data_IF_041243242971
#
_entry.id   IF_041243242971
#
_cell.length_a   1.000
_cell.length_b   1.000
_cell.length_c   1.000
_cell.angle_alpha   90.00
_cell.angle_beta   90.00
_cell.angle_gamma   90.00
#
_symmetry.space_group_name_H-M   'P 1'
#
loop_
_entity.id
_entity.type
_entity.pdbx_description
1 polymer ?
#
# COMPACT_ATOMS: atom_id res chain seq x y z
N UNK A 1 19.04 24.60 -1.27
CA UNK A 1 18.11 23.89 -1.03
C UNK A 1 17.74 23.20 -2.65
N UNK A 2 17.90 21.58 -2.75
CA UNK A 2 17.83 21.25 -3.74
C UNK A 2 16.37 21.21 -5.00
N UNK A 3 16.63 21.50 -6.22
CA UNK A 3 15.79 21.36 -7.26
C UNK A 3 14.21 20.49 -6.67
N UNK A 4 13.33 20.27 -6.32
CA UNK A 4 12.59 19.42 -6.75
C UNK A 4 11.19 19.44 -7.55
N UNK A 5 10.38 18.52 -8.13
CA UNK A 5 9.14 18.31 -8.54
C UNK A 5 8.21 17.34 -8.03
N UNK A 6 7.30 18.11 -8.00
CA UNK A 6 5.86 17.36 -7.11
C UNK A 6 4.36 17.46 -8.49
N UNK A 7 3.94 16.45 -8.44
CA UNK A 7 3.21 15.81 -9.14
C UNK A 7 2.22 14.88 -8.31
N UNK A 8 0.85 15.15 -8.45
CA UNK A 8 -0.08 14.38 -7.92
C UNK A 8 -1.38 14.86 -8.71
N UNK A 9 -1.90 14.08 -9.97
CA UNK A 9 -2.56 14.49 -10.79
C UNK A 9 -3.92 13.81 -10.29
N UNK A 10 -4.52 13.59 -9.46
CA UNK A 10 -5.52 12.83 -8.47
C UNK A 10 -6.66 13.28 -8.14
N UNK A 11 -7.71 13.78 -8.24
CA UNK A 11 -9.03 14.75 -7.49
C UNK A 11 -9.48 14.22 -6.46
N UNK A 12 -8.92 14.45 -5.43
CA UNK A 12 -9.34 13.28 -3.48
C UNK A 12 -10.69 14.11 -3.11
N UNK A 13 -12.05 13.50 -3.52
CA UNK A 13 -13.12 14.17 -2.80
C UNK A 13 -12.81 12.83 -1.44
N UNK A 14 -13.00 13.80 -0.01
CA UNK A 14 -12.68 12.72 1.01
C UNK A 14 -13.54 13.33 2.30
N UNK A 15 -14.02 12.58 3.07
CA UNK A 15 -15.27 12.95 4.23
C UNK A 15 -16.03 11.56 4.25
N UNK A 16 -16.65 11.58 5.19
CA UNK A 16 -17.95 10.61 5.65
C UNK A 16 -18.77 10.94 4.84
N UNK A 17 -19.85 9.96 3.94
CA UNK A 17 -20.47 9.84 3.32
C UNK A 17 -20.50 10.74 2.06
N UNK A 18 -18.87 10.68 1.27
CA UNK A 18 -19.02 10.91 0.09
C UNK A 18 -18.96 10.02 -0.92
N UNK A 19 -19.32 8.61 -0.92
CA UNK A 19 -19.92 8.12 -1.84
C UNK A 19 -20.86 8.32 -2.52
N UNK A 20 -21.62 8.90 -1.61
CA UNK A 20 -23.06 9.61 -2.33
C UNK A 20 -22.80 10.31 -3.37
N UNK A 21 -21.77 11.15 -3.43
CA UNK A 21 -21.61 12.24 -4.46
C UNK A 21 -21.08 11.21 -6.04
N UNK A 22 -20.89 9.94 -5.87
CA UNK A 22 -20.54 9.17 -7.20
C UNK A 22 -21.75 9.25 -8.24
N UNK A 23 -23.10 9.70 -8.29
CA UNK A 23 -23.46 10.07 -9.46
C UNK A 23 -23.11 11.09 -10.01
N UNK A 24 -23.03 12.19 -9.26
CA UNK A 24 -22.61 13.38 -9.65
C UNK A 24 -21.23 13.59 -10.18
N UNK A 25 -20.53 12.82 -9.47
CA UNK A 25 -18.74 12.47 -10.33
C UNK A 25 -19.19 11.83 -11.88
N UNK A 26 -19.93 10.50 -11.75
CA UNK A 26 -19.73 9.91 -13.26
C UNK A 26 -20.68 10.98 -14.17
N UNK A 27 -21.47 11.78 -13.59
CA UNK A 27 -22.00 12.63 -14.67
C UNK A 27 -21.08 13.85 -15.05
N UNK A 28 -20.73 14.49 -14.42
CA UNK A 28 -19.39 15.18 -14.74
C UNK A 28 -18.50 14.55 -15.57
N UNK A 29 -17.90 13.37 -15.73
CA UNK A 29 -17.04 12.71 -16.95
C UNK A 29 -17.76 11.93 -17.92
N UNK A 30 -18.95 12.28 -17.59
CA UNK A 30 -19.92 12.45 -18.97
C UNK A 30 -19.70 10.58 -19.61
N UNK A 31 -19.81 9.55 -18.04
CA UNK A 31 -19.49 8.18 -18.92
C UNK A 31 -20.89 7.48 -18.52
N UNK A 32 -21.29 6.31 -19.26
CA UNK A 32 -22.65 6.09 -19.33
C UNK A 32 -22.36 4.30 -18.76
N UNK A 33 -21.76 3.58 -19.41
CA UNK A 33 -21.68 2.60 -18.68
C UNK A 33 -20.10 1.63 -18.46
N UNK A 34 -20.28 1.28 -16.98
CA UNK A 34 -18.94 1.21 -16.63
C UNK A 34 -19.28 -0.39 -15.90
N UNK A 35 -18.46 -0.65 -15.19
CA UNK A 35 -18.01 -2.00 -14.36
C UNK A 35 -17.71 -1.45 -13.09
N UNK A 36 -18.28 -2.26 -11.79
CA UNK A 36 -17.54 -2.23 -10.43
C UNK A 36 -17.09 -3.48 -10.36
N UNK A 37 -15.35 -3.30 -9.91
CA UNK A 37 -14.47 -4.10 -9.83
C UNK A 37 -14.39 -3.51 -8.08
N UNK A 38 -15.08 -5.09 -7.47
CA UNK A 38 -14.97 -5.10 -5.72
C UNK A 38 -14.43 -6.29 -5.10
N UNK A 39 -14.14 -5.82 -3.73
CA UNK A 39 -13.57 -7.22 -3.16
C UNK A 39 -14.85 -7.54 -2.78
N UNK A 40 -14.62 -9.54 -2.68
CA UNK A 40 -15.27 -10.05 -2.43
C UNK A 40 -16.41 -9.74 -1.35
N UNK A 41 -15.57 -9.29 -0.61
CA UNK A 41 -16.42 -8.93 1.08
C UNK A 41 -17.53 -7.82 1.26
N UNK A 42 -16.89 -6.94 0.16
CA UNK A 42 -17.85 -5.46 -0.42
C UNK A 42 -19.30 -6.32 -0.74
N UNK A 43 -19.34 -7.40 -1.51
CA UNK A 43 -20.44 -8.15 -2.46
C UNK A 43 -20.93 -9.05 -1.14
N UNK A 44 -20.83 -9.55 -0.49
CA UNK A 44 -20.87 -10.53 0.37
C UNK A 44 -22.04 -9.74 1.53
N UNK A 45 -21.51 -8.39 1.64
CA UNK A 45 -22.01 -7.49 2.64
C UNK A 45 -23.41 -6.38 2.28
N UNK A 46 -23.49 -6.17 0.64
CA UNK A 46 -24.13 -5.91 -0.08
C UNK A 46 -23.66 -4.37 -0.44
N UNK A 47 -22.86 -3.88 0.09
CA UNK A 47 -22.15 -2.58 0.09
C UNK A 47 -22.17 -2.67 -1.69
N UNK A 48 -21.49 -3.31 -2.56
CA UNK A 48 -20.47 -3.74 -3.65
C UNK A 48 -22.02 -3.33 -4.04
N UNK A 49 -23.49 -3.99 -3.83
CA UNK A 49 -25.03 -3.74 -4.58
C UNK A 49 -25.15 -2.39 -4.34
N UNK A 50 -25.32 -1.74 -3.26
CA UNK A 50 -25.58 -0.41 -2.65
C UNK A 50 -24.81 0.69 -3.72
N UNK A 51 -23.14 0.35 -3.90
CA UNK A 51 -22.72 1.44 -4.62
C UNK A 51 -23.42 1.51 -6.35
N UNK A 52 -23.24 0.19 -6.49
CA UNK A 52 -24.29 0.06 -8.21
C UNK A 52 -25.34 1.05 -8.20
N UNK A 53 -26.18 0.74 -7.30
CA UNK A 53 -27.55 1.36 -7.01
C UNK A 53 -27.39 2.94 -7.45
N UNK A 54 -26.43 3.34 -6.60
CA UNK A 54 -26.04 5.00 -6.53
C UNK A 54 -25.86 5.46 -7.87
N UNK A 55 -24.87 4.37 -8.67
CA UNK A 55 -25.02 5.01 -10.15
C UNK A 55 -25.76 4.77 -10.99
N UNK A 56 -27.28 5.05 -10.35
CA UNK A 56 -28.32 5.83 -11.47
C UNK A 56 -28.35 4.60 -12.52
N UNK A 57 -27.74 3.57 -12.66
CA UNK A 57 -27.87 2.56 -13.72
C UNK A 57 -26.89 2.68 -14.56
N UNK A 58 -25.89 3.51 -14.26
CA UNK A 58 -24.57 3.36 -15.13
C UNK A 58 -23.45 2.25 -15.04
N UNK A 59 -23.64 1.41 -13.56
CA UNK A 59 -23.07 0.19 -13.33
C UNK A 59 -23.85 -0.93 -13.64
N UNK A 60 -23.04 -1.15 -14.90
CA UNK A 60 -23.89 -2.49 -15.16
C UNK A 60 -23.22 -4.17 -14.89
N UNK A 61 -22.09 -3.64 -14.46
CA UNK A 61 -21.65 -5.25 -14.20
C UNK A 61 -20.60 -5.44 -13.09
N UNK A 62 -21.03 -6.44 -12.28
CA UNK A 62 -19.83 -6.19 -10.64
C UNK A 62 -18.61 -7.51 -11.19
N UNK A 63 -17.67 -7.42 -10.68
CA UNK A 63 -16.49 -8.15 -11.07
C UNK A 63 -16.17 -8.57 -9.51
N UNK A 64 -15.86 -9.54 -9.03
CA UNK A 64 -15.17 -9.70 -7.57
C UNK A 64 -14.52 -11.13 -7.73
N UNK A 65 -14.04 -11.64 -8.55
CA UNK A 65 -13.03 -12.85 -8.29
C UNK A 65 -11.98 -12.23 -8.51
N UNK A 66 -11.48 -11.52 -7.68
CA UNK A 66 -10.22 -11.20 -7.09
C UNK A 66 -9.52 -11.61 -5.90
N UNK A 67 -8.35 -12.50 -5.57
CA UNK A 67 -8.11 -12.96 -4.75
C UNK A 67 -7.13 -11.65 -4.12
N UNK A 68 -6.66 -11.90 -2.34
CA UNK A 68 -5.33 -10.91 -2.11
C UNK A 68 -4.23 -10.75 -2.88
N UNK A 69 -3.08 -10.30 -2.86
CA UNK A 69 -2.08 -10.24 -3.93
C UNK A 69 -2.27 -10.50 -5.53
N UNK A 70 -3.19 -10.02 -6.48
CA UNK A 70 -3.57 -9.55 -7.64
C UNK A 70 -2.98 -10.67 -8.82
N UNK A 71 -3.59 -11.69 -9.32
CA UNK A 71 -2.22 -12.55 -10.17
C UNK A 71 -3.07 -11.59 -11.46
N UNK A 72 -2.22 -12.34 -12.64
CA UNK A 72 -2.07 -11.91 -14.08
C UNK A 72 -3.72 -12.25 -14.31
N UNK A 73 -3.34 -13.83 -14.01
CA UNK A 73 -5.21 -14.29 -14.37
C UNK A 73 -6.08 -13.75 -13.92
N UNK A 74 -5.98 -13.06 -12.47
CA UNK A 74 -7.14 -12.39 -11.83
C UNK A 74 -7.63 -11.44 -13.24
N UNK A 75 -6.62 -9.87 -13.41
CA UNK A 75 -6.17 -8.99 -14.02
C UNK A 75 -6.77 -9.31 -15.48
N UNK A 76 -6.27 -10.10 -16.41
CA UNK A 76 -7.17 -10.55 -17.63
C UNK A 76 -8.63 -10.74 -17.65
N UNK A 77 -8.76 -11.56 -16.07
CA UNK A 77 -10.27 -12.28 -16.18
C UNK A 77 -11.17 -10.44 -16.36
N UNK A 78 -10.61 -9.87 -15.24
CA UNK A 78 -11.43 -8.75 -15.32
C UNK A 78 -11.31 -8.25 -16.09
N UNK A 79 -10.29 -7.82 -16.99
CA UNK A 79 -10.02 -6.79 -18.50
C UNK A 79 -11.03 -7.46 -19.45
N UNK A 80 -11.50 -8.81 -19.55
CA UNK A 80 -12.23 -9.35 -20.19
C UNK A 80 -13.82 -9.84 -20.15
N UNK A 81 -14.09 -8.99 -18.58
CA UNK A 81 -15.60 -8.88 -18.01
C UNK A 81 -15.88 -7.10 -18.32
N UNK A 82 -14.89 -6.13 -19.07
CA UNK A 82 -14.91 -4.80 -19.09
C UNK A 82 -15.11 -5.08 -20.53
N UNK A 83 -14.35 -5.67 -21.54
CA UNK A 83 -14.88 -5.95 -22.65
C UNK A 83 -16.10 -6.49 -23.02
N UNK A 84 -16.56 -7.57 -22.41
CA UNK A 84 -18.10 -8.17 -22.42
C UNK A 84 -18.70 -7.20 -22.34
N UNK A 85 -18.83 -6.77 -21.07
CA UNK A 85 -20.18 -5.71 -20.65
C UNK A 85 -19.76 -4.39 -21.74
N UNK A 86 -18.57 -3.93 -22.54
CA UNK A 86 -18.61 -2.98 -22.86
C UNK A 86 -18.65 -1.77 -22.49
N UNK A 87 -17.69 -2.18 -21.48
CA UNK A 87 -17.33 -0.68 -19.64
C UNK A 87 -16.85 0.02 -20.64
N UNK A 88 -16.84 1.30 -20.50
CA UNK A 88 -16.70 2.64 -20.87
C UNK A 88 -15.83 3.24 -19.66
N UNK A 89 -16.12 3.07 -18.42
CA UNK A 89 -15.42 3.06 -16.85
C UNK A 89 -15.45 2.41 -15.98
N UNK A 90 -14.66 2.42 -14.91
CA UNK A 90 -14.62 1.31 -13.62
C UNK A 90 -14.48 2.36 -12.36
N UNK A 91 -15.24 1.90 -11.67
CA UNK A 91 -14.97 2.20 -10.13
C UNK A 91 -14.68 0.69 -9.13
N UNK A 92 -13.67 1.24 -9.09
CA UNK A 92 -12.99 -0.04 -8.12
C UNK A 92 -13.32 0.12 -6.55
N UNK A 93 -13.84 -0.71 -6.10
CA UNK A 93 -14.36 -0.76 -4.75
C UNK A 93 -13.73 -1.88 -3.60
N UNK A 94 -12.40 -1.46 -2.94
CA UNK A 94 -11.49 -2.20 -2.28
C UNK A 94 -10.28 -1.95 -1.72
N UNK A 95 -9.53 -2.68 -1.30
CA UNK A 95 -8.16 -2.81 -0.86
C UNK A 95 -7.02 -2.47 -1.91
N UNK A 96 -5.91 -2.35 -1.62
CA UNK A 96 -4.64 -2.10 -2.70
C UNK A 96 -5.16 -3.31 -4.26
N UNK A 97 -4.93 -4.60 -3.34
CA UNK A 97 -5.28 -5.44 -4.19
C UNK A 97 -6.41 -5.29 -5.87
N UNK A 98 -7.66 -4.94 -5.01
CA UNK A 98 -8.30 -4.56 -6.19
C UNK A 98 -8.58 -2.98 -7.04
N UNK A 99 -7.37 -2.51 -6.04
CA UNK A 99 -6.81 -1.09 -6.48
C UNK A 99 -6.10 -1.48 -8.35
N UNK A 100 -5.34 -2.06 -7.70
CA UNK A 100 -4.11 -2.74 -8.39
C UNK A 100 -4.52 -3.39 -9.63
N UNK A 101 -5.33 -4.70 -9.39
CA UNK A 101 -6.17 -5.20 -10.12
C UNK A 101 -7.03 -4.20 -11.62
N UNK A 102 -7.85 -3.52 -10.54
CA UNK A 102 -8.61 -2.51 -11.68
C UNK A 102 -7.81 -1.90 -12.70
N UNK A 103 -6.55 -1.18 -12.14
CA UNK A 103 -5.72 -0.46 -12.86
C UNK A 103 -4.88 -0.97 -14.08
N UNK A 104 -4.59 -1.93 -13.86
CA UNK A 104 -3.70 -2.80 -15.00
C UNK A 104 -5.15 -3.28 -15.52
N UNK A 105 -6.47 -3.79 -15.15
CA UNK A 105 -7.31 -4.76 -16.20
C UNK A 105 -8.01 -3.17 -17.08
N UNK A 106 -8.17 -1.99 -16.30
CA UNK A 106 -8.88 -1.16 -17.09
C UNK A 106 -7.66 -0.57 -18.61
N UNK A 107 -6.38 -0.92 -18.49
CA UNK A 107 -5.38 -0.55 -19.35
C UNK A 107 -5.23 -1.90 -20.63
N UNK A 108 -5.19 -2.96 -19.68
CA UNK A 108 -5.48 -3.91 -20.55
C UNK A 108 -6.59 -4.77 -21.63
N UNK A 109 -7.78 -4.26 -20.51
CA UNK A 109 -8.99 -4.24 -21.85
C UNK A 109 -8.94 -3.68 -23.02
N UNK A 110 -8.34 -2.12 -23.24
CA UNK A 110 -8.27 -1.47 -24.44
C UNK A 110 -7.34 -2.12 -25.08
N UNK A 111 -6.33 -3.64 -25.31
CA UNK A 111 -5.69 -3.99 -25.94
C UNK A 111 -5.71 -5.68 -26.67
N UNK A 112 -5.09 -5.84 -27.24
CA UNK A 112 -5.13 -7.27 -27.71
C UNK A 112 -4.14 -8.15 -27.09
N UNK A 113 -3.77 -7.50 -26.19
CA UNK A 113 -2.17 -8.22 -24.96
C UNK A 113 -3.17 -8.70 -23.52
N UNK A 114 -1.88 -9.84 -22.78
CA UNK A 114 -2.10 -10.14 -22.09
C UNK A 114 -1.46 -9.63 -20.98
N UNK A 115 -1.84 -9.68 -19.83
CA UNK A 115 -0.80 -8.65 -18.56
C UNK A 115 0.27 -9.21 -18.58
N UNK A 116 0.64 -10.79 -18.42
CA UNK A 116 1.62 -10.44 -18.76
C UNK A 116 2.83 -10.26 -20.04
N UNK A 117 2.66 -9.77 -21.39
CA UNK A 117 3.19 -9.12 -22.11
C UNK A 117 3.56 -7.65 -21.50
N UNK A 118 2.76 -7.03 -21.15
CA UNK A 118 3.40 -5.76 -20.47
C UNK A 118 4.28 -6.10 -18.74
N UNK A 119 3.88 -6.97 -17.88
CA UNK A 119 4.80 -7.55 -16.78
C UNK A 119 6.10 -7.83 -17.36
N UNK A 120 6.17 -8.57 -18.28
CA UNK A 120 7.52 -8.94 -19.08
C UNK A 120 8.15 -7.98 -20.10
N UNK A 121 7.80 -6.62 -19.59
CA UNK A 121 8.30 -5.71 -20.89
C UNK A 121 8.32 -5.41 -22.48
N UNK A 122 7.34 -6.76 -22.45
CA UNK A 122 7.68 -7.01 -24.19
C UNK A 122 6.83 -5.83 -24.58
N UNK A 123 6.13 -5.54 -23.57
CA UNK A 123 5.01 -4.14 -24.89
C UNK A 123 5.14 -3.17 -23.59
N UNK A 124 5.29 -2.01 -24.32
CA UNK A 124 5.37 -0.74 -23.54
C UNK A 124 4.14 -0.40 -23.13
N UNK A 125 4.01 1.10 -22.33
CA UNK A 125 2.37 1.16 -22.02
C UNK A 125 2.42 2.59 -22.20
N UNK A 126 1.77 2.63 -23.43
CA UNK A 126 1.85 3.86 -24.32
C UNK A 126 0.78 5.03 -24.12
N UNK A 127 -0.58 4.38 -23.40
CA UNK A 127 -1.77 4.91 -23.58
C UNK A 127 -2.65 4.67 -22.19
N UNK A 128 -3.53 5.54 -21.88
CA UNK A 128 -4.56 5.17 -20.50
C UNK A 128 -5.44 4.43 -21.16
N UNK A 129 -6.06 3.18 -19.86
CA UNK A 129 -7.20 2.69 -20.24
C UNK A 129 -7.99 3.40 -19.98
N UNK A 130 -9.62 2.71 -19.59
CA UNK A 130 -10.77 3.21 -19.74
C UNK A 130 -10.46 3.88 -18.20
N UNK A 131 -11.53 5.07 -17.76
CA UNK A 131 -10.87 5.70 -16.82
C UNK A 131 -11.52 4.60 -15.56
N UNK A 132 -10.48 5.19 -14.60
CA UNK A 132 -10.56 4.49 -13.02
C UNK A 132 -11.07 5.62 -11.98
N UNK A 133 -11.96 5.15 -11.43
CA UNK A 133 -12.48 6.22 -10.32
C UNK A 133 -12.29 4.82 -8.67
N UNK A 134 -11.61 5.61 -7.94
CA UNK A 134 -10.95 4.81 -6.56
C UNK A 134 -11.87 4.99 -5.61
N UNK A 135 -12.10 4.13 -4.91
CA UNK A 135 -13.05 3.98 -3.30
C UNK A 135 -12.27 2.82 -2.77
N UNK A 136 -11.39 3.65 -2.16
CA UNK A 136 -10.52 2.44 -0.69
C UNK A 136 -11.79 2.14 0.47
N UNK A 137 -11.75 0.91 0.79
CA UNK A 137 -12.35 0.24 1.60
C UNK A 137 -11.27 -0.10 3.01
N UNK A 138 -9.50 0.06 2.74
CA UNK A 138 -8.88 -0.27 3.62
C UNK A 138 -7.79 1.32 4.27
N UNK A 139 -7.36 1.37 4.72
CA UNK A 139 -6.30 2.60 5.18
C UNK A 139 -5.03 2.24 5.14
N UNK A 140 -4.35 2.09 4.20
CA UNK A 140 -3.25 1.52 4.18
C UNK A 140 -2.31 2.07 2.66
N UNK A 141 -2.71 1.12 1.23
CA UNK A 141 -1.58 0.99 0.67
C UNK A 141 -1.70 2.42 -0.27
N UNK A 142 -2.57 3.17 -0.36
CA UNK A 142 -3.04 4.70 -0.85
C UNK A 142 -2.46 4.77 -2.64
N UNK A 143 -3.42 3.06 -2.78
CA UNK A 143 -2.76 2.85 -4.25
C UNK A 143 -4.58 3.73 -4.97
N UNK A 144 -5.16 4.30 -4.45
CA UNK A 144 -5.78 5.33 -4.89
C UNK A 144 -5.47 6.48 -5.31
N UNK A 145 -4.36 7.13 -4.90
CA UNK A 145 -3.29 8.22 -5.24
C UNK A 145 -1.99 7.50 -6.09
N UNK A 146 -1.72 6.37 -6.60
CA UNK A 146 -0.67 5.94 -7.02
C UNK A 146 -0.78 5.65 -8.10
N UNK A 147 0.59 5.64 -8.93
CA UNK A 147 0.72 4.94 -10.48
C UNK A 147 1.41 3.71 -10.50
N UNK A 148 0.75 2.88 -9.76
CA UNK A 148 1.37 1.67 -9.73
C UNK A 148 0.29 0.52 -9.27
N UNK A 149 1.31 -0.50 -10.06
CA UNK A 149 0.29 -2.06 -9.51
C UNK A 149 1.03 -2.86 -9.90
N UNK A 150 0.82 -3.88 -8.79
CA UNK A 150 1.53 -4.63 -8.16
C UNK A 150 0.82 -5.81 -8.15
N UNK A 151 1.39 -6.88 -9.10
CA UNK A 151 0.90 -8.37 -9.94
C UNK A 151 1.96 -9.50 -9.24
N UNK A 152 0.97 -10.70 -9.07
CA UNK A 152 1.51 -11.95 -9.01
C UNK A 152 1.23 -12.59 -10.31
N UNK A 153 2.66 -12.76 -10.96
CA UNK A 153 2.87 -13.37 -12.20
C UNK A 153 3.31 -14.87 -11.65
N UNK A 154 2.29 -15.73 -11.66
CA UNK A 154 2.01 -17.61 -11.05
C UNK A 154 3.05 -17.97 -11.77
N UNK A 155 3.31 -17.84 -13.67
CA UNK A 155 4.16 -18.82 -14.18
C UNK A 155 5.61 -18.56 -13.90
N UNK A 156 6.04 -17.55 -13.58
CA UNK A 156 7.49 -16.98 -12.77
C UNK A 156 7.60 -17.45 -11.75
N UNK A 157 6.38 -17.36 -10.74
CA UNK A 157 6.52 -17.31 -9.65
C UNK A 157 7.27 -15.94 -8.13
N UNK A 158 6.74 -14.65 -9.18
CA UNK A 158 7.54 -13.21 -8.61
C UNK A 158 6.01 -12.16 -8.65
N UNK A 159 6.13 -11.17 -7.73
CA UNK A 159 5.78 -9.96 -8.05
C UNK A 159 6.21 -9.18 -8.94
N UNK A 160 5.65 -8.66 -9.23
CA UNK A 160 6.15 -7.64 -10.55
C UNK A 160 5.30 -6.35 -10.62
N UNK A 161 5.56 -5.25 -10.50
CA UNK A 161 5.37 -3.59 -10.86
C UNK A 161 5.03 -3.64 -12.19
N UNK A 162 3.75 -2.81 -12.68
CA UNK A 162 3.45 -1.90 -13.63
C UNK A 162 3.35 -0.88 -13.01
N UNK A 163 4.24 -0.12 -13.25
CA UNK A 163 4.17 2.13 -13.06
C UNK A 163 4.00 2.00 -14.00
N UNK A 164 3.31 3.62 -14.66
CA UNK A 164 2.96 4.18 -15.94
C UNK A 164 2.21 5.35 -14.88
N UNK A 165 2.22 6.58 -15.73
CA UNK A 165 1.37 8.26 -15.31
C UNK A 165 -0.10 7.76 -15.94
N UNK A 166 -0.10 6.52 -16.55
CA UNK A 166 -1.45 6.31 -17.02
C UNK A 166 -2.29 5.65 -16.31
N UNK A 167 -1.61 4.78 -14.74
CA UNK A 167 -2.50 3.96 -14.23
C UNK A 167 -2.84 5.13 -13.29
N UNK A 168 -2.69 6.20 -12.92
CA UNK A 168 -3.16 7.12 -11.63
C UNK A 168 -4.83 6.87 -12.63
N UNK A 169 -5.85 6.39 -10.91
CA UNK A 169 -6.96 7.12 -10.82
C UNK A 169 -7.26 8.21 -11.50
N UNK A 170 -8.63 8.26 -12.21
CA UNK A 170 -8.92 10.04 -12.91
C UNK A 170 -9.43 11.09 -11.96
N UNK A 171 -10.16 9.89 -10.82
CA UNK A 171 -10.77 10.21 -9.31
C UNK A 171 -10.47 9.18 -7.87
N UNK A 172 -10.29 9.66 -6.72
CA UNK A 172 -10.37 9.31 -5.58
C UNK A 172 -11.66 9.53 -4.76
N UNK A 173 -12.55 8.62 -4.50
CA UNK A 173 -13.58 9.06 -3.32
C UNK A 173 -13.53 8.22 -2.21
N UNK A 174 -12.56 8.82 -1.59
CA UNK A 174 -12.64 8.64 -0.02
C UNK A 174 -13.63 9.12 1.11
N UNK A 175 -14.29 7.68 1.32
CA UNK A 175 -15.14 7.62 2.31
C UNK A 175 -14.87 6.50 3.48
N UNK A 176 -14.28 7.08 4.78
CA UNK A 176 -14.44 6.33 5.87
C UNK A 176 -14.97 5.28 6.42
N UNK A 177 -16.09 5.61 5.70
CA UNK A 177 -17.65 4.71 6.17
C UNK A 177 -16.88 3.27 5.92
N UNK A 178 -16.53 3.19 4.41
CA UNK A 178 -16.71 2.05 3.74
C UNK A 178 -15.31 1.32 4.49
N UNK A 179 -14.33 1.60 5.39
CA UNK A 179 -13.46 1.04 6.33
C UNK A 179 -13.89 0.43 7.47
N UNK A 180 -15.32 0.85 7.90
CA UNK A 180 -15.61 0.23 9.02
C UNK A 180 -15.67 -1.43 9.45
N UNK A 181 -15.85 -1.83 8.14
CA UNK A 181 -16.39 -3.32 7.86
C UNK A 181 -14.59 -3.76 7.81
N UNK A 182 -13.70 -3.58 7.99
CA UNK A 182 -12.45 -4.10 7.65
C UNK A 182 -12.18 -4.58 9.20
N UNK A 183 -11.55 -5.87 8.62
CA UNK A 183 -11.22 -6.56 10.22
C UNK A 183 -10.14 -5.76 11.11
N UNK A 184 -10.43 -6.08 12.40
CA UNK A 184 -8.87 -5.87 13.19
C UNK A 184 -7.53 -6.17 12.56
N UNK A 185 -7.41 -7.03 12.37
CA UNK A 185 -6.57 -7.76 11.76
C UNK A 185 -5.54 -7.09 10.67
N UNK A 186 -6.44 -6.75 9.58
CA UNK A 186 -6.13 -6.22 8.27
C UNK A 186 -6.38 -4.38 8.61
N UNK A 187 -6.82 -4.26 9.80
CA UNK A 187 -6.16 -2.55 9.99
C UNK A 187 -4.89 -2.39 10.65
N UNK A 188 -4.99 -3.23 11.15
CA UNK A 188 -3.50 -3.47 11.80
C UNK A 188 -2.25 -3.37 11.23
N UNK A 189 -2.49 -4.60 10.07
CA UNK A 189 -1.79 -4.82 8.98
C UNK A 189 -1.42 -3.53 7.48
N UNK A 190 -2.29 -2.76 7.58
CA UNK A 190 -2.48 -2.02 6.45
C UNK A 190 -2.16 -0.34 7.03
N UNK A 191 -2.28 0.05 8.25
CA UNK A 191 -1.62 1.29 9.35
C UNK A 191 -0.76 0.98 9.64
N UNK A 192 0.14 -0.25 9.44
CA UNK A 192 1.69 -0.16 9.68
C UNK A 192 2.21 0.39 8.28
N UNK A 193 1.20 -0.54 7.19
CA UNK A 193 2.11 0.00 6.46
C UNK A 193 1.76 1.91 5.85
N UNK A 194 0.97 1.87 6.13
CA UNK A 194 0.67 3.56 6.23
C UNK A 194 2.33 3.69 6.93
N UNK A 195 2.04 3.91 8.19
CA UNK A 195 3.34 4.06 8.95
C UNK A 195 5.01 3.67 7.91
N UNK A 196 4.72 3.06 7.51
CA UNK A 196 6.49 2.03 6.74
C UNK A 196 6.52 2.86 5.28
N UNK A 197 5.49 3.53 4.87
CA UNK A 197 4.86 4.42 3.49
C UNK A 197 5.55 5.88 3.96
N UNK A 198 4.88 6.65 5.08
CA UNK A 198 5.38 7.06 5.90
C UNK A 198 6.99 7.59 6.16
N UNK A 199 7.68 6.86 7.14
CA UNK A 199 8.95 6.73 7.33
C UNK A 199 10.02 6.77 6.90
N UNK A 200 9.62 5.89 5.45
CA UNK A 200 10.13 5.40 4.36
C UNK A 200 10.24 6.79 3.26
N UNK A 201 9.17 7.42 2.93
CA UNK A 201 9.03 8.85 2.73
C UNK A 201 9.99 9.83 2.84
N UNK A 202 9.80 9.90 4.46
CA UNK A 202 10.60 10.46 4.94
C UNK A 202 11.79 10.55 5.02
N UNK A 203 12.74 9.32 5.60
CA UNK A 203 13.94 9.13 5.07
C UNK A 203 14.61 8.78 3.73
N UNK A 204 14.10 8.35 3.23
CA UNK A 204 14.44 7.67 1.38
C UNK A 204 15.32 8.92 0.91
N UNK A 205 16.25 8.94 -0.05
CA UNK A 205 17.06 9.44 -0.67
C UNK A 205 16.45 10.65 -1.69
N UNK A 206 15.14 10.07 -2.19
CA UNK A 206 14.25 10.86 -2.65
C UNK A 206 12.97 11.44 -1.95
N UNK A 207 13.40 11.93 -1.10
CA UNK A 207 12.70 12.84 -0.08
C UNK A 207 12.39 14.27 -0.63
N UNK A 208 11.70 15.16 -0.36
CA UNK A 208 11.81 16.61 -0.44
C UNK A 208 10.69 17.23 0.74
N UNK A 209 11.05 18.71 0.68
CA UNK A 209 9.85 19.49 1.72
C UNK A 209 8.49 18.97 1.48
N UNK A 210 8.02 18.88 0.09
CA UNK A 210 6.38 18.47 0.73
C UNK A 210 5.99 17.17 0.70
N UNK A 211 6.56 16.51 0.65
CA UNK A 211 6.79 15.02 0.87
C UNK A 211 7.17 14.90 2.51
N UNK A 212 8.27 15.46 2.85
CA UNK A 212 8.18 15.60 4.52
C UNK A 212 6.90 16.27 4.97
N UNK A 213 6.76 16.86 4.88
CA UNK A 213 5.19 17.49 5.18
C UNK A 213 4.11 16.52 5.01
N UNK A 214 4.05 15.82 3.98
CA UNK A 214 2.64 14.80 4.03
C UNK A 214 3.19 13.89 4.85
N UNK A 215 4.91 13.00 4.90
CA UNK A 215 5.01 12.18 5.47
C UNK A 215 4.74 12.05 7.15
N UNK A 216 4.97 13.65 7.83
CA UNK A 216 5.41 13.79 9.25
C UNK A 216 4.01 13.88 9.49
N UNK A 217 2.74 14.49 8.73
CA UNK A 217 1.50 14.72 9.10
C UNK A 217 0.86 12.77 9.08
N UNK A 218 0.99 11.97 8.25
CA UNK A 218 0.67 10.49 8.35
C UNK A 218 1.17 10.03 9.71
N UNK A 219 2.19 9.91 9.62
CA UNK A 219 2.90 8.95 10.99
C UNK A 219 2.40 9.67 12.08
N UNK A 220 2.24 10.51 12.27
CA UNK A 220 1.73 11.52 13.50
C UNK A 220 0.22 10.90 13.52
N UNK A 221 -0.34 10.89 12.60
CA UNK A 221 -2.06 10.40 12.92
C UNK A 221 -1.93 8.73 12.72
N UNK A 222 -0.89 8.15 12.53
CA UNK A 222 -1.11 6.65 13.22
C UNK A 222 -0.26 6.09 14.41
N UNK A 223 0.16 6.64 14.91
CA UNK A 223 0.76 6.96 15.84
C UNK A 223 -0.36 7.37 17.21
N UNK A 224 -1.03 8.10 16.61
CA UNK A 224 -2.14 8.19 17.38
C UNK A 224 -3.77 7.80 16.96
N UNK A 225 -4.13 7.37 16.13
CA UNK A 225 -5.38 6.12 15.92
C UNK A 225 -5.32 5.52 15.64
N UNK A 226 -4.22 4.57 15.13
CA UNK A 226 -4.17 2.86 14.32
C UNK A 226 -4.75 2.33 15.95
N UNK A 227 -3.66 2.20 17.18
CA UNK A 227 -4.66 1.83 18.06
C UNK A 227 -6.20 1.30 17.98
N UNK A 228 -6.48 2.71 17.96
CA UNK A 228 -7.71 3.02 18.47
C UNK A 228 -8.80 2.49 16.93
N UNK A 229 -8.24 2.11 15.68
CA UNK A 229 -8.99 2.51 15.08
C UNK A 229 -9.06 0.45 14.67
N UNK A 230 -7.89 -0.10 15.86
CA UNK A 230 -7.88 -1.61 15.55
C UNK A 230 -8.67 -1.98 16.94
N UNK A 231 -8.77 -1.61 18.11
CA UNK A 231 -9.67 -1.66 19.56
C UNK A 231 -11.17 -1.18 18.98
N UNK A 232 -11.29 -0.52 18.28
CA UNK A 232 -12.67 0.24 17.70
C UNK A 232 -12.80 -0.02 16.72
N UNK A 233 -13.27 -0.93 15.84
CA UNK A 233 -13.56 -0.56 14.62
C UNK A 233 -14.31 -0.03 14.22
N UNK A 234 -15.73 0.44 15.25
CA UNK A 234 -16.58 1.74 14.43
C UNK A 234 -16.84 2.66 14.86
N UNK A 235 -15.10 2.72 15.67
CA UNK A 235 -14.59 4.47 15.77
C UNK A 235 -14.54 5.34 14.41
N UNK A 236 -15.49 6.03 14.10
CA UNK A 236 -15.50 6.84 12.95
C UNK A 236 -14.53 8.22 13.00
N UNK A 237 -14.28 8.27 13.79
CA UNK A 237 -12.91 9.62 14.06
C UNK A 237 -11.78 8.76 13.74
N UNK A 238 -11.79 7.57 14.30
CA UNK A 238 -10.56 6.83 14.15
C UNK A 238 -9.76 6.11 12.72
N UNK A 239 -11.19 5.63 11.99
CA UNK A 239 -11.31 5.41 10.66
C UNK A 239 -11.28 5.98 9.69
N UNK A 240 -11.73 7.79 10.12
CA UNK A 240 -11.48 8.96 9.40
C UNK A 240 -10.03 9.28 9.42
N UNK A 241 -9.56 9.28 10.17
CA UNK A 241 -8.10 9.90 10.59
C UNK A 241 -6.99 8.62 10.09
N UNK A 242 -7.31 7.43 10.48
CA UNK A 242 -6.35 6.39 9.96
C UNK A 242 -6.91 6.48 7.73
N UNK A 243 -7.68 7.17 7.21
CA UNK A 243 -8.13 7.46 5.79
C UNK A 243 -7.23 8.63 5.61
N UNK A 244 -7.32 9.55 6.15
CA UNK A 244 -6.44 10.77 6.52
C UNK A 244 -5.12 10.92 6.27
N UNK A 245 -4.58 9.87 7.10
CA UNK A 245 -3.25 9.24 7.19
C UNK A 245 -2.61 8.25 5.67
N UNK A 246 -3.28 7.48 5.27
CA UNK A 246 -3.50 6.91 4.43
C UNK A 246 -2.98 7.42 2.68
N UNK A 247 -3.73 8.20 2.60
CA UNK A 247 -4.14 9.16 1.72
C UNK A 247 -2.54 9.57 1.45
N UNK A 248 -2.69 10.92 2.69
CA UNK A 248 -1.32 11.91 3.15
C UNK A 248 -0.06 10.93 2.85
N UNK A 249 0.04 10.00 3.47
CA UNK A 249 1.29 9.28 3.26
C UNK A 249 0.91 8.53 1.43
N UNK A 250 0.54 8.05 1.06
CA UNK A 250 0.14 8.15 -0.57
C UNK A 250 0.81 9.46 -1.80
N UNK A 251 0.49 10.67 -0.89
CA UNK A 251 1.32 11.65 -1.16
C UNK A 251 2.54 11.65 -1.50
N UNK A 252 3.45 11.67 0.07
CA UNK A 252 3.95 11.24 -0.35
C UNK A 252 5.25 10.56 -0.71
N UNK A 253 4.46 8.98 -0.28
CA UNK A 253 5.72 8.14 -1.00
C UNK A 253 5.81 7.57 -2.64
N UNK A 254 4.97 8.07 -2.91
CA UNK A 254 4.31 7.74 -4.70
C UNK A 254 5.28 8.87 -5.93
N UNK A 255 6.06 9.60 -5.10
CA UNK A 255 7.23 10.30 -5.38
C UNK A 255 8.38 9.86 -4.90
N UNK A 256 8.43 10.21 -3.50
CA UNK A 256 9.45 9.37 -2.77
C UNK A 256 10.13 7.96 -2.98
N UNK A 257 9.19 7.24 -3.28
CA UNK A 257 9.71 5.92 -3.64
C UNK A 257 9.66 4.80 -2.17
N UNK A 258 9.03 3.67 -2.14
CA UNK A 258 9.75 2.99 -0.97
C UNK A 258 11.21 2.74 -0.55
N UNK A 259 11.74 2.16 0.49
CA UNK A 259 12.76 1.58 0.62
C UNK A 259 13.20 0.34 1.28
N UNK A 260 14.25 0.41 2.33
CA UNK A 260 14.70 -0.98 2.72
C UNK A 260 13.57 -1.89 3.59
N UNK A 261 12.86 -1.42 4.24
CA UNK A 261 12.04 -2.04 5.16
C UNK A 261 10.74 -2.57 4.16
N UNK A 262 10.34 -1.79 2.96
CA UNK A 262 9.46 -2.72 2.01
C UNK A 262 9.88 -3.14 1.27
N UNK A 263 11.28 -3.08 0.55
CA UNK A 263 12.35 -4.85 0.26
C UNK A 263 12.76 -6.15 1.05
N UNK A 264 12.38 -5.45 2.22
CA UNK A 264 12.36 -7.14 3.10
C UNK A 264 11.36 -7.43 3.01
N UNK A 265 10.18 -6.78 3.35
CA UNK A 265 8.43 -7.48 3.08
C UNK A 265 8.35 -8.73 1.77
N UNK A 266 8.92 -8.15 0.77
CA UNK A 266 9.15 -9.09 -0.23
C UNK A 266 8.76 -10.61 -0.22
N UNK A 267 9.89 -11.00 0.08
CA UNK A 267 10.32 -12.21 0.56
C UNK A 267 9.26 -12.74 1.91
N UNK A 268 8.84 -11.97 2.89
CA UNK A 268 8.28 -12.12 3.97
C UNK A 268 6.82 -12.90 3.26
N UNK A 269 6.53 -11.48 2.89
CA UNK A 269 4.56 -12.30 2.11
C UNK A 269 4.68 -12.92 1.27
N UNK A 270 6.01 -13.34 -0.12
CA UNK A 270 5.64 -14.03 -0.95
C UNK A 270 5.81 -15.43 -0.17
N UNK A 271 7.11 -15.58 0.44
CA UNK A 271 7.58 -17.10 0.47
C UNK A 271 6.72 -17.74 2.17
N UNK A 272 6.63 -16.51 3.09
CA UNK A 272 6.05 -17.34 4.02
C UNK A 272 4.51 -16.55 4.45
N UNK A 273 3.59 -16.02 3.60
CA UNK A 273 2.71 -15.96 3.56
C UNK A 273 1.74 -14.85 4.53
N UNK A 274 2.82 -13.49 4.80
CA UNK A 274 2.89 -12.67 5.49
C UNK A 274 2.05 -11.53 5.60
N UNK A 275 1.03 -10.61 5.69
CA UNK A 275 0.34 -9.99 5.36
C UNK A 275 1.07 -8.60 5.02
N UNK A 276 1.26 -7.82 3.83
CA UNK A 276 2.76 -7.01 3.60
C UNK A 276 2.71 -6.04 4.35
N UNK A 277 1.80 -4.99 4.88
CA UNK A 277 2.16 -4.14 5.65
C UNK A 277 2.50 -4.42 7.23
N UNK A 278 1.85 -5.66 7.94
CA UNK A 278 3.10 -6.70 8.80
C UNK A 278 4.66 -6.90 8.50
N UNK A 279 4.17 -7.56 7.10
CA UNK A 279 5.90 -7.69 6.58
C UNK A 279 7.06 -6.78 6.92
N UNK A 280 6.42 -5.52 5.86
CA UNK A 280 6.95 -4.29 6.18
C UNK A 280 7.18 -3.81 7.53
N UNK A 281 6.62 -3.87 8.92
CA UNK A 281 6.88 -3.63 10.04
C UNK A 281 8.06 -4.13 10.81
N UNK A 282 8.18 -5.83 10.16
CA UNK A 282 9.21 -6.29 10.55
C UNK A 282 10.78 -5.68 11.51
N UNK A 283 10.85 -5.22 9.74
CA UNK A 283 12.20 -4.34 10.15
C UNK A 283 11.82 -2.90 9.92
N UNK A 284 11.36 -2.57 10.06
CA UNK A 284 11.01 -0.61 9.74
C UNK A 284 11.50 -0.17 11.29
N UNK A 285 11.36 -0.99 12.54
CA UNK A 285 12.02 -0.32 13.71
C UNK A 285 13.52 -0.19 13.33
N UNK A 286 14.06 -1.28 13.24
CA UNK A 286 15.66 -1.38 12.88
C UNK A 286 15.94 -0.34 11.87
N UNK A 287 15.65 -0.53 10.48
CA UNK A 287 15.93 0.88 9.49
C UNK A 287 15.96 2.26 10.08
N UNK A 288 14.88 2.53 11.25
CA UNK A 288 14.95 3.72 10.93
C UNK A 288 15.88 4.07 12.48
N UNK A 289 16.22 3.20 13.68
CA UNK A 289 16.94 3.30 14.34
C UNK A 289 18.40 3.27 13.33
N UNK A 290 18.82 2.26 12.50
CA UNK A 290 19.74 2.60 11.40
C UNK A 290 20.38 3.60 10.57
N UNK A 291 18.99 4.27 10.51
CA UNK A 291 19.45 5.75 9.28
C UNK A 291 19.45 6.57 10.68
N UNK A 292 18.55 7.24 11.28
CA UNK A 292 18.71 7.65 12.48
C UNK A 292 19.86 8.11 13.51
N UNK A 293 20.65 6.57 13.34
CA UNK A 293 22.64 6.68 14.26
C UNK A 293 23.40 7.11 12.68
N UNK A 294 23.41 6.01 11.83
CA UNK A 294 24.15 6.59 10.90
C UNK A 294 24.20 6.96 9.61
N UNK A 295 22.81 7.30 9.51
CA UNK A 295 22.13 7.77 8.15
C UNK A 295 22.87 9.67 8.06
N UNK A 296 23.30 9.69 6.55
CA UNK A 296 23.66 11.40 6.28
C UNK A 296 22.98 12.56 7.01
N UNK A 297 21.89 12.12 7.31
CA UNK A 297 20.57 13.14 8.26
C UNK A 297 20.11 12.63 9.05
N UNK A 298 20.87 12.19 9.74
CA UNK A 298 20.77 11.72 11.03
C UNK A 298 19.92 12.82 11.93
N UNK A 299 20.56 13.79 12.23
CA UNK A 299 19.64 14.73 13.02
C UNK A 299 18.20 15.00 12.18
N UNK A 300 18.48 15.24 11.37
CA UNK A 300 16.51 15.19 10.87
C UNK A 300 16.16 14.48 11.49
N UNK A 301 15.74 13.01 11.13
CA UNK A 301 15.34 12.20 11.81
C UNK A 301 14.99 11.99 13.50
N UNK A 302 16.08 12.31 13.86
CA UNK A 302 16.27 12.50 15.07
C UNK A 302 15.16 13.84 15.98
N UNK A 303 15.40 14.99 15.21
CA UNK A 303 14.25 16.21 14.73
C UNK A 303 12.53 15.51 14.74
N UNK A 304 12.65 14.82 13.76
CA UNK A 304 11.15 14.13 13.39
C UNK A 304 10.38 13.10 14.77
N UNK A 305 11.79 12.19 15.27
CA UNK A 305 10.81 11.89 16.47
C UNK A 305 10.64 12.72 17.09
N UNK A 306 11.18 13.89 17.47
CA UNK A 306 11.28 14.43 18.73
C UNK A 306 9.75 15.50 18.33
N UNK A 307 9.62 15.69 17.05
CA UNK A 307 8.07 16.61 16.87
C UNK A 307 7.19 15.40 16.60
N UNK A 308 6.57 14.23 16.81
CA UNK A 308 6.30 13.26 16.69
C UNK A 308 5.94 12.69 18.23
N UNK A 309 6.65 13.97 19.56
CA UNK A 309 6.84 13.45 20.57
C UNK A 309 7.13 12.19 21.60
N UNK A 310 8.22 12.06 20.85
CA UNK A 310 8.63 10.84 21.34
C UNK A 310 10.41 11.48 21.80
N UNK A 311 11.15 10.82 22.78
CA UNK A 311 12.26 11.31 23.32
C UNK A 311 13.55 11.46 22.24
N UNK A 312 13.46 10.95 21.34
CA UNK A 312 14.83 10.43 20.41
C UNK A 312 14.01 9.07 19.30
N UNK A 313 14.72 8.78 18.63
CA UNK A 313 14.42 7.83 17.42
C UNK A 313 14.21 6.26 17.98
N UNK A 314 15.06 5.85 19.25
CA UNK A 314 14.90 5.03 19.84
C UNK A 314 13.76 5.15 20.19
N UNK A 315 13.25 5.26 20.89
CA UNK A 315 11.81 5.31 21.71
C UNK A 315 10.62 5.59 20.61
N UNK A 316 11.00 6.02 19.75
CA UNK A 316 10.17 5.98 18.20
C UNK A 316 9.91 4.51 17.76
N UNK A 317 11.22 3.54 17.82
CA UNK A 317 11.21 2.72 17.10
C UNK A 317 10.79 1.58 17.76
N UNK A 318 10.76 1.96 19.13
CA UNK A 318 10.36 1.10 20.30
C UNK A 318 8.72 0.83 20.14
N UNK A 319 8.39 2.06 19.87
CA UNK A 319 6.89 2.35 20.14
C UNK A 319 6.27 1.13 19.13
N UNK A 320 6.54 1.28 17.86
CA UNK A 320 6.78 0.70 16.51
C UNK A 320 6.58 -0.76 17.08
N UNK A 321 7.48 -1.63 17.82
CA UNK A 321 6.85 -2.44 18.39
C UNK A 321 6.22 -2.79 19.02
N UNK A 322 6.05 -2.08 20.90
CA UNK A 322 5.05 -2.23 21.37
C UNK A 322 3.71 -2.38 20.65
N UNK A 323 3.11 -1.44 19.38
CA UNK A 323 1.76 -1.27 18.93
C UNK A 323 1.44 -2.32 17.82
N UNK A 324 2.77 -3.25 17.46
CA UNK A 324 3.11 -4.35 16.96
C UNK A 324 1.97 -6.09 18.33
N UNK A 325 2.80 -5.99 19.20
CA UNK A 325 2.68 -6.57 20.28
C UNK A 325 0.60 -6.14 20.71
N UNK A 326 0.99 -4.91 20.78
CA UNK A 326 -0.84 -4.90 21.02
C UNK A 326 -1.90 -5.05 20.17
N UNK A 327 -1.07 -5.08 19.04
CA UNK A 327 -2.09 -5.54 17.87
C UNK A 327 -2.23 -7.27 17.74
N UNK A 328 -1.17 -7.79 18.48
CA UNK A 328 -1.11 -9.20 18.02
C UNK A 328 -0.18 -9.54 17.25
N UNK A 329 0.46 -8.81 16.40
CA UNK A 329 1.04 -9.04 14.82
C UNK A 329 2.43 -9.57 15.54
N UNK A 330 2.90 -10.77 14.45
CA UNK A 330 4.29 -11.12 14.54
C UNK A 330 5.41 -10.40 15.27
N UNK A 331 6.08 -10.66 16.15
CA UNK A 331 7.31 -10.03 15.99
C UNK A 331 9.04 -10.54 16.21
N UNK A 332 8.61 -11.35 16.01
CA UNK A 332 10.16 -12.69 15.85
C UNK A 332 10.09 -13.37 14.41
N UNK A 333 11.13 -13.88 14.42
CA UNK A 333 11.82 -14.71 13.12
C UNK A 333 10.62 -15.79 13.00
N UNK A 334 10.81 -16.61 14.33
CA UNK A 334 10.60 -17.54 14.52
C UNK A 334 9.09 -17.58 14.12
N UNK A 335 8.23 -17.02 14.71
CA UNK A 335 6.79 -16.73 14.47
C UNK A 335 6.30 -16.78 12.96
N UNK A 336 7.12 -16.71 12.41
CA UNK A 336 6.99 -17.31 10.93
C UNK A 336 7.21 -18.04 10.26
N UNK A 337 8.44 -18.47 11.03
CA UNK A 337 8.57 -19.68 10.55
C UNK A 337 10.38 -19.89 9.69
N UNK A 338 10.90 -18.77 10.27
CA UNK A 338 12.49 -19.00 10.25
C UNK A 338 13.15 -19.25 11.22
N UNK A 339 13.50 -20.50 10.62
CA UNK A 339 14.30 -21.44 12.31
C UNK A 339 15.69 -21.67 11.94
N UNK A 340 16.27 -21.80 11.09
CA UNK A 340 17.76 -21.71 10.70
C UNK A 340 18.69 -20.50 9.91
N UNK A 341 19.78 -20.93 10.22
CA UNK A 341 21.00 -20.17 9.40
C UNK A 341 20.55 -20.01 7.63
N UNK A 342 20.01 -21.21 7.62
CA UNK A 342 19.83 -21.21 6.47
C UNK A 342 18.91 -20.34 5.75
N UNK A 343 17.72 -20.26 6.18
CA UNK A 343 16.42 -19.90 6.18
C UNK A 343 16.80 -18.36 6.26
N UNK A 344 17.60 -17.66 7.23
CA UNK A 344 18.14 -16.74 6.90
C UNK A 344 18.87 -15.96 5.63
N UNK A 345 19.72 -16.75 5.22
CA UNK A 345 20.36 -16.70 3.96
C UNK A 345 19.97 -16.63 2.91
N UNK A 346 18.49 -17.40 2.85
CA UNK A 346 17.50 -17.49 1.78
C UNK A 346 17.12 -16.23 2.00
N UNK A 347 16.35 -15.99 3.08
CA UNK A 347 15.56 -14.60 3.18
C UNK A 347 16.42 -13.33 2.79
N UNK A 348 17.76 -12.95 3.35
CA UNK A 348 18.77 -11.94 3.27
C UNK A 348 18.53 -12.06 1.42
N UNK A 349 18.99 -13.22 0.86
CA UNK A 349 19.11 -13.13 -0.89
C UNK A 349 17.45 -12.39 -1.53
N UNK A 350 16.64 -12.79 -1.39
CA UNK A 350 15.57 -12.28 -1.57
C UNK A 350 14.84 -10.96 -1.09
N UNK A 351 16.28 -10.21 -0.47
CA UNK A 351 15.24 -9.06 0.27
C UNK A 351 16.16 -7.94 -0.43
N UNK A 352 16.82 -8.01 -1.10
CA UNK A 352 18.08 -7.51 -1.78
C UNK A 352 17.03 -6.61 -3.55
N UNK A 353 15.96 -6.31 -3.24
CA UNK A 353 14.81 -5.64 -4.36
C UNK A 353 15.49 -4.02 -4.48
N UNK A 354 14.77 -3.56 -5.75
CA UNK A 354 15.51 -2.13 -6.62
C UNK A 354 15.34 -1.16 -5.73
N UNK A 355 14.46 -0.95 -4.67
CA UNK A 355 13.92 0.14 -3.74
C UNK A 355 15.16 -0.14 -2.27
N UNK A 356 15.57 -0.77 -2.54
CA UNK A 356 16.76 -1.02 -1.48
C UNK A 356 17.78 0.12 -1.49
N UNK A 357 18.02 0.05 -2.95
CA UNK A 357 18.88 1.48 -2.63
C UNK A 357 18.63 3.33 -2.58
N UNK A 358 16.95 3.12 -2.12
CA UNK A 358 16.81 3.95 -1.69
C UNK A 358 16.60 4.69 -0.23
N UNK A 359 17.51 3.52 0.71
CA UNK A 359 17.94 4.05 1.91
C UNK A 359 19.12 4.40 1.99
N UNK A 360 19.41 5.63 2.99
CA UNK A 360 20.00 6.62 3.17
C UNK A 360 21.45 5.49 3.64
N UNK A 361 21.44 4.86 4.45
CA UNK A 361 22.40 4.06 4.63
C UNK A 361 22.89 2.67 4.20
N UNK A 362 23.73 2.53 3.07
CA UNK A 362 23.70 1.17 2.16
C UNK A 362 23.85 0.14 2.75
N UNK A 363 22.81 -0.87 2.70
CA UNK A 363 22.78 -2.30 3.60
C UNK A 363 23.84 -3.51 2.89
N UNK A 364 24.29 -3.71 3.14
CA UNK A 364 25.68 -5.14 2.47
C UNK A 364 24.20 -6.78 3.23
N UNK A 365 24.35 -7.64 2.02
CA UNK A 365 24.21 -9.18 2.71
C UNK A 365 24.30 -9.23 4.43
N UNK A 366 25.83 -8.87 5.02
CA UNK A 366 26.22 -9.14 6.23
C UNK A 366 25.39 -8.77 7.02
N UNK A 367 25.21 -6.78 6.73
CA UNK A 367 24.98 -5.53 7.95
C UNK A 367 22.97 -6.28 8.15
N UNK A 368 22.55 -6.83 6.74
CA UNK A 368 21.11 -7.41 6.74
C UNK A 368 21.20 -9.07 7.24
N UNK A 369 21.62 -9.55 7.30
CA UNK A 369 21.53 -11.04 7.90
C UNK A 369 21.68 -10.49 9.96
N UNK A 370 22.99 -9.47 10.11
CA UNK A 370 22.62 -9.60 11.35
C UNK A 370 21.81 -8.63 12.03
N UNK A 371 21.19 -7.70 11.48
CA UNK A 371 19.38 -7.09 11.38
C UNK A 371 18.61 -8.47 12.02
N UNK A 372 18.54 -9.06 10.66
CA UNK A 372 17.31 -10.25 10.96
C UNK A 372 18.09 -11.36 12.04
N UNK A 373 19.42 -11.30 12.82
CA UNK A 373 19.47 -12.41 14.00
C UNK A 373 19.02 -11.26 14.95
N UNK A 374 19.45 -10.02 14.93
CA UNK A 374 18.30 -9.65 16.29
C UNK A 374 16.86 -9.10 16.19
N UNK A 375 16.04 -10.28 15.26
CA UNK A 375 14.56 -10.23 15.28
C UNK A 375 14.35 -11.85 15.50
N UNK A 376 15.34 -12.50 15.55
CA UNK A 376 15.01 -13.75 15.87
C UNK A 376 15.80 -14.48 17.83
N UNK A 377 15.06 -14.79 18.17
CA UNK A 377 15.00 -15.00 19.91
C UNK A 377 16.36 -15.72 20.46
N UNK A 378 16.32 -16.70 19.12
CA UNK A 378 16.88 -17.71 19.94
C UNK A 378 18.68 -18.05 19.29
N UNK A 379 18.77 -16.80 18.31
CA UNK A 379 20.09 -16.74 16.92
C UNK A 379 20.75 -15.46 18.15
N UNK A 380 19.94 -14.58 18.71
CA UNK A 380 20.53 -13.33 19.07
C UNK A 380 21.04 -13.62 20.28
N UNK A 381 21.21 -14.78 21.07
CA UNK A 381 21.44 -15.35 22.18
C UNK A 381 22.95 -15.92 22.08
N UNK A 382 23.60 -16.28 20.56
CA UNK A 382 24.57 -16.92 20.68
C UNK A 382 25.90 -15.95 20.22
N UNK A 383 26.10 -14.62 20.71
CA UNK A 383 26.89 -13.62 20.26
C UNK A 383 27.27 -12.99 21.91
#
# INVERSE_FOLDING_TARGET
MENFFYKQPVPIDFGTGKRKKLPDILSRMNVQRGILISAPSMVRTGIAQKIADQSEGRIVAVFSEIRPNPTVTNTDACAAAIREHHCGFAVALGGGSIMDCAKAACFVAGTPYSTADFLSKARPITQRGIPLLAMPTTSGTASEVTAASVLTDTERGVKALLASDYFYPVYALIDPELTVSCPPQVTAASGLDVLAHSLEAYYGKKHQPLTDMAAEHAASLVFHYLLKAYHEPGNMEAREKMSEASVTAGLAFSLTQTAAAHACSYPLTQDYGIPHGEACAFTLPSFWKLNSRFGPESDRLNAFSRRLGFEDSDRLADRIDEMKKEMRLRTTLEEVGILSEADLDELVSHSFAPNMKNNPVEMTENGLKEMYRQLHSSLAQRN
#
